data_IF_658538694426
#
_entry.id   IF_658538694426
#
_cell.length_a   1.000
_cell.length_b   1.000
_cell.length_c   1.000
_cell.angle_alpha   90.00
_cell.angle_beta   90.00
_cell.angle_gamma   90.00
#
_symmetry.space_group_name_H-M   'P 1'
#
loop_
_entity.id
_entity.type
_entity.pdbx_description
1 polymer ?
#
# COMPACT_ATOMS: atom_id res chain seq x y z
N UNK A 1 6.42 -21.25 -14.43
CA UNK A 1 5.18 -20.08 -14.99
C UNK A 1 4.70 -19.61 -13.69
N UNK A 2 4.65 -17.85 -13.61
CA UNK A 2 3.70 -17.52 -12.96
C UNK A 2 2.03 -17.51 -12.92
N UNK A 3 1.31 -17.75 -11.71
CA UNK A 3 -0.35 -18.41 -11.65
C UNK A 3 -0.49 -16.84 -10.86
N UNK A 4 0.05 -16.63 -9.92
CA UNK A 4 -0.35 -15.05 -9.03
C UNK A 4 0.71 -13.88 -8.88
N UNK A 5 -0.41 -12.77 -9.55
CA UNK A 5 0.13 -11.49 -8.99
C UNK A 5 0.32 -10.73 -7.86
N UNK A 6 0.94 -10.47 -7.00
CA UNK A 6 0.59 -9.76 -5.42
C UNK A 6 1.24 -8.01 -6.35
N UNK A 7 0.03 -7.15 -5.75
CA UNK A 7 0.46 -5.71 -6.21
C UNK A 7 0.40 -5.09 -4.90
N UNK A 8 1.24 -4.15 -4.32
CA UNK A 8 1.40 -3.23 -3.72
C UNK A 8 -0.01 -2.16 -4.13
N UNK A 9 -0.49 -1.30 -3.59
CA UNK A 9 -1.13 -0.17 -3.76
C UNK A 9 -0.78 1.56 -3.64
N UNK A 10 0.29 1.77 -3.09
CA UNK A 10 0.98 2.99 -3.32
C UNK A 10 1.76 3.50 -4.13
N UNK A 11 1.92 4.31 -4.92
CA UNK A 11 2.85 4.47 -5.76
C UNK A 11 3.04 3.21 -6.98
N UNK A 12 2.05 2.63 -7.15
CA UNK A 12 1.60 1.36 -8.14
C UNK A 12 0.37 1.32 -8.38
N UNK A 13 -0.79 1.81 -7.10
CA UNK A 13 -1.71 2.11 -8.66
C UNK A 13 -2.44 4.23 -8.45
N UNK A 14 -2.05 4.24 -6.89
CA UNK A 14 -2.38 5.46 -6.49
C UNK A 14 -1.04 6.49 -6.43
N UNK A 15 -1.33 7.15 -6.70
CA UNK A 15 0.55 8.33 -6.41
C UNK A 15 0.21 8.90 -5.03
N UNK A 16 1.72 8.92 -4.56
CA UNK A 16 1.94 9.60 -3.03
C UNK A 16 2.47 10.31 -3.42
N UNK A 17 2.45 11.83 -2.46
CA UNK A 17 3.21 12.65 -2.32
C UNK A 17 4.18 11.73 -1.06
N UNK A 18 4.94 11.33 -0.53
CA UNK A 18 5.54 11.25 0.42
C UNK A 18 5.99 11.62 1.55
N UNK A 19 6.74 12.82 0.62
CA UNK A 19 7.43 14.17 1.83
C UNK A 19 6.05 15.13 2.82
N UNK A 20 4.85 14.86 1.83
CA UNK A 20 3.52 15.44 2.47
C UNK A 20 3.26 15.72 3.68
N UNK A 21 3.72 14.54 4.43
CA UNK A 21 3.15 14.88 6.17
C UNK A 21 4.16 15.25 6.84
N UNK A 22 5.64 15.07 6.78
CA UNK A 22 6.27 15.65 7.23
C UNK A 22 6.62 17.42 6.94
N UNK A 23 6.14 17.82 5.46
CA UNK A 23 6.06 18.71 4.77
C UNK A 23 4.96 20.01 5.64
N UNK A 24 3.73 18.97 5.93
CA UNK A 24 2.29 19.35 6.51
C UNK A 24 2.30 19.74 7.71
N UNK A 25 3.01 18.73 8.61
CA UNK A 25 2.97 18.96 9.76
C UNK A 25 4.25 19.82 10.47
N UNK A 26 5.43 20.38 9.68
CA UNK A 26 6.60 21.23 9.92
C UNK A 26 5.71 22.77 9.46
N UNK A 27 4.74 22.53 8.68
CA UNK A 27 3.90 24.06 8.26
C UNK A 27 2.94 24.11 9.65
N UNK A 28 2.46 23.44 10.63
CA UNK A 28 1.68 23.43 11.69
C UNK A 28 2.40 23.69 13.06
N UNK A 29 4.25 23.91 12.52
CA UNK A 29 4.99 24.32 13.51
C UNK A 29 5.65 22.93 14.44
N UNK A 30 5.61 21.61 14.00
CA UNK A 30 6.13 20.65 14.24
C UNK A 30 7.44 20.66 13.96
N UNK A 31 8.57 20.72 14.87
CA UNK A 31 10.02 21.30 14.39
C UNK A 31 10.38 19.00 14.12
N UNK A 32 10.23 18.63 14.14
CA UNK A 32 10.81 17.19 14.02
C UNK A 32 9.84 16.07 14.54
N UNK A 33 10.13 14.99 13.39
CA UNK A 33 9.39 13.38 13.64
C UNK A 33 10.61 12.93 14.17
N UNK A 34 9.70 12.41 15.87
CA UNK A 34 10.38 11.74 16.36
C UNK A 34 10.74 10.28 16.31
N UNK A 35 11.47 9.57 17.00
CA UNK A 35 10.97 7.72 17.01
C UNK A 35 9.94 7.54 17.55
N UNK A 36 9.23 7.86 18.56
CA UNK A 36 8.19 7.83 19.26
C UNK A 36 6.97 7.83 18.15
N UNK A 37 6.90 8.69 17.41
CA UNK A 37 6.14 9.34 16.06
C UNK A 37 5.60 8.05 15.03
N UNK A 38 7.16 7.77 14.82
CA UNK A 38 7.23 6.49 14.30
C UNK A 38 6.76 5.85 13.96
N UNK A 39 7.11 4.84 15.55
CA UNK A 39 6.50 3.69 16.27
C UNK A 39 5.39 3.73 16.49
N UNK A 40 4.23 4.80 16.72
CA UNK A 40 3.01 5.19 16.35
C UNK A 40 2.54 5.34 15.58
N UNK A 41 2.89 5.68 14.16
CA UNK A 41 2.61 5.40 12.83
C UNK A 41 2.62 3.77 12.66
N UNK A 42 3.37 3.17 13.04
CA UNK A 42 4.07 1.86 12.44
C UNK A 42 2.51 0.65 13.58
N UNK A 43 2.50 1.17 14.80
CA UNK A 43 1.37 0.66 14.95
C UNK A 43 0.18 0.43 15.00
N UNK A 44 -0.19 2.04 14.44
CA UNK A 44 -1.42 2.25 13.96
C UNK A 44 -1.72 1.70 12.14
N UNK A 45 -0.56 1.52 11.49
CA UNK A 45 -0.54 0.77 9.98
C UNK A 45 -0.46 -0.66 10.26
N UNK A 46 -0.41 -1.29 11.78
CA UNK A 46 -0.97 -2.73 11.74
C UNK A 46 -2.01 -2.87 12.30
N UNK A 47 -3.00 -1.52 12.63
CA UNK A 47 -3.92 -2.24 13.40
C UNK A 47 -4.26 -2.62 14.95
N UNK A 48 -3.02 -1.68 15.79
CA UNK A 48 -2.35 -2.56 17.11
C UNK A 48 -3.26 -1.54 17.88
N UNK A 49 -3.64 -0.15 17.26
CA UNK A 49 -4.27 0.69 17.75
C UNK A 49 -5.56 1.85 17.26
N UNK A 50 -6.12 1.73 17.67
CA UNK A 50 -7.43 2.83 17.05
C UNK A 50 -6.92 3.95 16.72
N UNK A 51 -7.79 4.22 15.11
CA UNK A 51 -7.34 5.65 15.14
C UNK A 51 -7.71 7.04 15.97
N UNK A 52 -8.58 6.90 16.95
CA UNK A 52 -8.68 7.52 17.86
C UNK A 52 -7.20 7.63 19.07
N UNK A 53 -6.56 6.27 18.88
CA UNK A 53 -5.56 6.47 20.09
C UNK A 53 -4.38 7.09 19.41
N UNK A 54 -4.38 6.67 17.63
CA UNK A 54 -3.63 7.47 17.50
C UNK A 54 -3.44 8.95 17.09
N UNK A 55 -4.55 9.61 17.13
CA UNK A 55 -4.91 10.75 16.70
C UNK A 55 -4.47 11.88 18.08
N UNK A 56 -5.06 10.97 19.25
CA UNK A 56 -4.87 11.53 20.94
C UNK A 56 -3.42 11.51 20.83
N UNK A 57 -2.64 10.41 20.86
CA UNK A 57 -1.50 10.28 20.75
C UNK A 57 -0.43 11.66 20.69
N UNK A 58 -0.93 11.80 19.08
CA UNK A 58 -0.45 12.87 18.04
C UNK A 58 -0.58 14.47 19.33
N UNK A 59 -2.31 14.64 19.52
CA UNK A 59 -2.66 16.14 19.46
C UNK A 59 -2.18 15.88 21.30
N UNK A 60 -2.18 15.67 21.82
CA UNK A 60 -1.32 15.34 23.66
C UNK A 60 -0.15 15.62 23.32
N UNK A 61 0.79 15.26 22.74
CA UNK A 61 1.98 15.80 22.40
C UNK A 61 1.68 17.35 21.76
N UNK A 62 0.75 17.79 20.48
CA UNK A 62 1.14 18.79 20.43
C UNK A 62 -0.04 19.61 20.61
N UNK A 63 -0.38 20.28 21.59
CA UNK A 63 -1.84 20.44 22.15
C UNK A 63 -1.99 21.30 21.19
N UNK A 64 -1.30 22.50 20.07
CA UNK A 64 -1.77 23.24 19.67
C UNK A 64 -2.17 22.93 18.31
N UNK A 65 -2.29 21.60 18.19
CA UNK A 65 -2.62 21.07 16.47
C UNK A 65 -4.00 19.92 16.89
N UNK A 66 -5.05 20.89 15.91
CA UNK A 66 -6.54 20.23 16.10
C UNK A 66 -6.28 18.54 15.83
N UNK A 67 -7.10 17.47 16.22
CA UNK A 67 -7.40 16.15 15.30
C UNK A 67 -7.81 16.25 14.19
N UNK A 68 -8.41 17.82 13.15
CA UNK A 68 -8.80 17.65 12.35
C UNK A 68 -7.33 18.18 11.47
N UNK A 69 -7.15 18.89 11.98
CA UNK A 69 -5.02 19.50 11.55
C UNK A 69 -4.34 18.44 11.44
N UNK A 70 -4.15 17.84 12.48
CA UNK A 70 -3.75 16.20 12.33
C UNK A 70 -3.69 14.98 10.90
N UNK A 71 -5.31 15.12 11.24
CA UNK A 71 -5.75 14.18 10.13
C UNK A 71 -5.73 14.85 8.80
N UNK A 72 -5.84 15.59 8.11
CA UNK A 72 -5.76 16.65 7.12
C UNK A 72 -4.19 16.39 6.33
N UNK A 73 -3.02 16.66 7.83
CA UNK A 73 -1.95 17.07 7.61
C UNK A 73 -1.26 14.84 7.11
N UNK A 74 -1.96 14.06 8.21
CA UNK A 74 -1.75 12.75 7.80
C UNK A 74 -2.36 11.99 6.31
N UNK A 75 -3.27 12.65 6.19
CA UNK A 75 -3.69 12.15 4.83
C UNK A 75 -3.61 12.81 3.54
N UNK A 76 -2.20 13.99 3.80
CA UNK A 76 -1.77 14.82 2.82
C UNK A 76 -1.09 13.92 1.66
N UNK A 77 -0.40 12.53 2.05
CA UNK A 77 0.16 11.82 0.73
C UNK A 77 -0.68 11.39 0.28
N UNK A 78 -2.02 11.48 0.22
CA UNK A 78 -3.09 10.32 -0.48
C UNK A 78 -3.01 11.42 -1.82
N UNK A 79 -2.56 10.98 -3.22
CA UNK A 79 -3.16 12.13 -4.24
C UNK A 79 -4.42 10.91 -4.72
N UNK A 80 -4.12 11.24 -6.28
CA UNK A 80 -5.29 10.78 -6.81
C UNK A 80 -5.01 9.28 -8.08
N UNK A 81 -5.67 8.46 -8.00
CA UNK A 81 -6.00 7.58 -8.39
C UNK A 81 -6.18 7.38 -10.04
N UNK A 82 -5.30 7.30 -11.16
CA UNK A 82 -5.78 7.17 -12.42
C UNK A 82 -6.25 6.28 -12.69
N UNK A 83 -7.38 6.82 -13.40
CA UNK A 83 -8.63 5.84 -13.98
C UNK A 83 -7.93 4.78 -15.11
N UNK A 84 -6.59 5.39 -15.39
CA UNK A 84 -5.89 4.47 -16.43
C UNK A 84 -5.37 3.38 -16.21
N UNK A 85 -5.12 2.81 -15.02
CA UNK A 85 -4.79 1.84 -13.90
C UNK A 85 -5.87 1.46 -13.31
N UNK A 86 -6.83 1.55 -13.33
CA UNK A 86 -8.27 1.27 -12.72
C UNK A 86 -8.76 0.48 -14.02
N UNK A 87 -8.42 1.16 -15.48
CA UNK A 87 -8.80 0.54 -16.45
C UNK A 87 -8.10 -1.06 -16.86
N UNK A 88 -6.47 -0.97 -16.28
CA UNK A 88 -5.60 -1.70 -16.69
C UNK A 88 -6.41 -3.22 -15.56
N UNK A 89 -6.27 -2.43 -14.25
CA UNK A 89 -6.58 -4.08 -13.61
C UNK A 89 -7.74 -4.69 -14.05
N UNK A 90 -9.02 -3.49 -13.91
CA UNK A 90 -10.01 -4.09 -14.54
C UNK A 90 -9.87 -5.23 -15.71
N UNK A 91 -9.45 -4.66 -16.87
CA UNK A 91 -8.42 -5.61 -18.02
C UNK A 91 -7.81 -7.00 -17.67
N UNK A 92 -7.00 -6.53 -16.87
CA UNK A 92 -6.11 -8.10 -16.43
C UNK A 92 -6.73 -8.86 -15.56
N UNK A 93 -8.32 -8.60 -14.77
CA UNK A 93 -8.82 -9.86 -13.67
C UNK A 93 -10.25 -10.31 -14.92
N UNK A 94 -10.35 -9.59 -15.95
CA UNK A 94 -11.17 -10.77 -16.70
C UNK A 94 -10.64 -11.51 -17.64
N UNK A 95 -9.50 -11.44 -17.97
CA UNK A 95 -8.33 -12.57 -18.26
C UNK A 95 -8.05 -13.41 -17.38
N UNK A 96 -8.99 -13.81 -16.42
CA UNK A 96 -8.59 -14.53 -15.27
C UNK A 96 -7.30 -15.47 -15.71
N UNK A 97 -6.56 -15.10 -16.29
CA UNK A 97 -5.01 -16.22 -16.50
C UNK A 97 -4.10 -16.03 -14.48
N UNK A 98 -4.40 -15.17 -14.09
CA UNK A 98 -3.74 -14.97 -12.86
C UNK A 98 -4.85 -14.39 -12.41
N UNK A 99 -4.18 -15.40 -10.64
CA UNK A 99 -4.69 -15.36 -8.87
C UNK A 99 -4.26 -13.38 -9.27
N UNK A 100 -5.09 -12.57 -8.69
CA UNK A 100 -4.82 -11.10 -8.34
C UNK A 100 -4.95 -10.70 -6.71
N UNK A 101 -3.80 -10.57 -6.19
CA UNK A 101 -3.98 -10.03 -4.98
C UNK A 101 -3.48 -8.94 -4.44
N UNK A 102 -3.75 -8.13 -3.56
CA UNK A 102 -3.27 -6.31 -3.31
C UNK A 102 -2.82 -7.16 -1.78
N UNK A 103 -1.89 -6.25 -1.56
CA UNK A 103 -1.06 -6.31 -0.36
C UNK A 103 -0.35 -5.09 -0.40
N UNK A 104 -1.17 -3.91 0.39
CA UNK A 104 -0.64 -2.88 1.35
C UNK A 104 -0.01 -2.70 2.48
N UNK A 105 0.89 -1.74 2.63
CA UNK A 105 1.07 -1.24 4.22
C UNK A 105 0.05 0.07 4.41
N UNK A 106 -1.47 0.10 4.79
CA UNK A 106 -2.12 1.11 4.86
C UNK A 106 -2.95 1.23 6.00
N UNK A 107 -3.52 2.41 6.51
CA UNK A 107 -4.15 2.65 7.32
C UNK A 107 -5.73 2.83 7.36
N UNK A 108 -6.70 3.10 8.04
CA UNK A 108 -8.07 3.23 8.45
C UNK A 108 -8.45 4.76 7.79
N UNK A 109 -7.22 5.83 8.10
CA UNK A 109 -7.51 6.94 7.73
C UNK A 109 -7.11 7.84 6.26
N UNK A 110 -6.07 6.52 5.44
CA UNK A 110 -5.71 6.42 4.40
C UNK A 110 -6.81 5.63 3.32
N UNK A 111 -7.14 5.13 3.87
CA UNK A 111 -8.33 4.15 3.34
C UNK A 111 -9.60 5.18 2.79
N UNK A 112 -10.19 5.54 4.21
CA UNK A 112 -11.04 6.47 4.42
C UNK A 112 -10.47 8.10 3.08
N UNK A 113 -9.72 8.28 2.61
CA UNK A 113 -9.14 9.48 1.98
C UNK A 113 -8.84 9.34 0.78
N UNK A 114 -8.42 7.41 0.41
CA UNK A 114 -8.68 7.10 -0.90
C UNK A 114 -10.23 6.68 -1.19
N UNK A 115 -10.67 6.45 -0.90
CA UNK A 115 -12.16 6.37 -0.91
C UNK A 115 -12.94 7.56 -1.40
N UNK A 116 -12.37 8.99 -0.52
CA UNK A 116 -13.01 9.84 -0.60
C UNK A 116 -12.57 10.98 -2.42
N UNK A 117 -11.09 10.42 -2.42
CA UNK A 117 -10.57 10.80 -4.02
C UNK A 117 -11.14 9.99 -4.64
N UNK A 118 -11.30 8.55 -5.14
CA UNK A 118 -11.44 8.18 -5.70
C UNK A 118 -12.95 8.02 -6.64
N UNK A 119 -14.29 8.32 -5.21
CA UNK A 119 -15.77 7.75 -4.80
C UNK A 119 -15.54 6.49 -4.58
N UNK A 120 -16.61 6.28 -3.71
CA UNK A 120 -16.81 4.53 -3.20
C UNK A 120 -17.35 3.47 -4.47
N UNK A 121 -17.53 4.16 -5.43
CA UNK A 121 -18.02 3.32 -6.91
C UNK A 121 -16.95 2.72 -7.44
N UNK A 122 -15.59 3.71 -7.24
CA UNK A 122 -14.42 3.35 -8.12
C UNK A 122 -14.03 2.44 -7.40
N UNK A 123 -13.58 2.67 -5.74
CA UNK A 123 -12.92 1.90 -4.91
C UNK A 123 -13.56 0.46 -4.86
N UNK A 124 -14.52 0.34 -4.75
CA UNK A 124 -15.45 -1.20 -4.88
C UNK A 124 -14.71 -1.46 -6.62
N UNK A 125 -15.22 -1.09 -7.56
CA UNK A 125 -14.57 -1.57 -8.62
C UNK A 125 -12.76 -2.15 -8.86
N UNK A 126 -11.88 -1.60 -8.20
CA UNK A 126 -11.01 -1.64 -7.80
C UNK A 126 -10.72 -2.88 -6.89
N UNK A 127 -11.30 -2.74 -5.83
CA UNK A 127 -11.29 -3.71 -4.80
C UNK A 127 -12.30 -5.45 -5.40
N UNK A 128 -13.02 -5.60 -6.36
CA UNK A 128 -13.33 -6.49 -7.05
C UNK A 128 -12.45 -7.25 -8.16
N UNK A 129 -11.17 -6.56 -8.72
CA UNK A 129 -10.33 -7.08 -9.62
C UNK A 129 -9.54 -7.98 -8.44
N UNK A 130 -9.44 -8.00 -7.09
CA UNK A 130 -8.44 -8.97 -6.77
C UNK A 130 -9.52 -10.04 -6.08
N UNK A 131 -9.22 -11.58 -5.95
CA UNK A 131 -9.22 -12.84 -5.69
C UNK A 131 -8.69 -12.39 -3.99
N UNK A 132 -7.66 -12.26 -3.53
CA UNK A 132 -7.47 -11.39 -2.26
C UNK A 132 -7.15 -10.13 -2.03
N UNK A 133 -7.32 -9.48 -1.15
CA UNK A 133 -7.21 -7.83 -0.75
C UNK A 133 -7.25 -7.60 0.79
N UNK A 134 -5.44 -7.15 0.61
CA UNK A 134 -4.77 -7.67 2.35
C UNK A 134 -4.61 -5.91 2.46
N UNK A 135 -4.91 -5.59 3.56
CA UNK A 135 -4.45 -4.12 3.78
C UNK A 135 -3.19 -4.09 5.68
N UNK A 136 -2.66 -3.95 6.02
CA UNK A 136 -1.78 -3.99 6.48
C UNK A 136 -2.85 -4.41 8.72
N UNK A 137 -3.49 -3.11 8.47
CA UNK A 137 -4.43 -2.61 9.49
C UNK A 137 -5.19 -3.83 10.01
N UNK A 138 -5.50 -4.39 8.78
CA UNK A 138 -6.82 -5.42 8.83
C UNK A 138 -6.10 -6.81 9.31
N UNK A 139 -4.92 -6.97 9.17
CA UNK A 139 -4.20 -8.79 9.30
C UNK A 139 -2.90 -8.70 10.43
N UNK A 140 -2.86 -6.96 10.76
CA UNK A 140 -1.77 -6.99 11.44
C UNK A 140 -0.47 -7.39 11.67
N UNK A 141 -0.37 -7.69 10.20
CA UNK A 141 1.23 -7.70 9.71
C UNK A 141 1.85 -6.28 8.97
N UNK A 142 3.02 -5.99 8.53
CA UNK A 142 3.20 -4.95 7.37
C UNK A 142 4.73 -5.43 6.85
N UNK A 143 4.79 -5.11 5.53
CA UNK A 143 6.10 -5.31 4.77
C UNK A 143 6.81 -4.29 5.63
N UNK A 144 8.25 -4.72 5.55
CA UNK A 144 8.92 -5.63 5.05
C UNK A 144 9.28 -6.94 5.77
N UNK A 145 8.52 -7.16 6.52
CA UNK A 145 8.41 -8.36 7.63
C UNK A 145 8.32 -9.29 6.97
N UNK A 146 9.01 -10.97 7.17
CA UNK A 146 8.63 -11.58 5.98
C UNK A 146 7.57 -12.28 6.32
N UNK A 147 6.63 -12.37 7.89
CA UNK A 147 5.52 -12.91 8.56
C UNK A 147 4.50 -12.78 7.68
N UNK A 148 4.14 -11.32 6.25
CA UNK A 148 3.34 -10.82 5.60
C UNK A 148 3.14 -11.99 4.52
N UNK A 149 4.49 -11.45 3.75
CA UNK A 149 4.52 -13.07 2.73
C UNK A 149 4.77 -13.93 3.03
N UNK A 150 5.04 -14.65 4.54
CA UNK A 150 4.41 -16.03 4.54
C UNK A 150 2.99 -16.03 4.79
N UNK A 151 2.70 -15.46 5.17
CA UNK A 151 1.01 -15.60 5.76
C UNK A 151 0.18 -15.32 4.46
N UNK A 152 0.52 -14.27 3.21
CA UNK A 152 -0.03 -14.58 2.51
C UNK A 152 -0.04 -15.58 1.00
N UNK A 153 1.13 -16.41 1.25
CA UNK A 153 1.76 -17.54 0.53
C UNK A 153 0.76 -18.30 1.46
N UNK A 154 1.05 -18.77 2.87
CA UNK A 154 -0.10 -19.73 3.22
C UNK A 154 -1.94 -19.67 3.37
N UNK A 155 -1.76 -18.21 3.65
CA UNK A 155 -3.58 -18.35 3.42
C UNK A 155 -4.30 -18.32 1.87
N UNK A 156 -3.22 -18.94 0.95
CA UNK A 156 -3.09 -18.85 -0.45
C UNK A 156 -2.74 -20.02 -0.51
N UNK A 157 -2.23 -20.79 0.00
CA UNK A 157 -1.72 -22.13 -0.56
C UNK A 157 -0.59 -21.45 -1.58
N UNK A 158 0.18 -20.45 -1.96
CA UNK A 158 1.04 -20.51 -2.95
C UNK A 158 1.97 -21.11 -2.27
N UNK A 159 2.72 -21.27 -4.15
CA UNK A 159 4.33 -21.72 -4.07
C UNK A 159 4.73 -20.19 -4.61
N UNK A 160 5.99 -19.40 -3.51
CA UNK A 160 6.64 -18.17 -3.86
C UNK A 160 7.32 -18.28 -5.75
N UNK A 161 7.60 -19.32 -5.68
CA UNK A 161 8.28 -19.40 -7.18
C UNK A 161 6.87 -18.76 -8.14
N UNK A 162 5.83 -19.52 -7.91
CA UNK A 162 4.88 -19.03 -8.46
C UNK A 162 4.32 -17.66 -8.60
N UNK A 163 5.08 -16.95 -7.59
CA UNK A 163 4.03 -15.67 -7.28
C UNK A 163 5.24 -14.60 -7.83
N UNK A 164 4.46 -13.46 -8.18
CA UNK A 164 5.37 -12.24 -8.60
C UNK A 164 4.62 -11.02 -8.00
N UNK A 165 5.74 -10.55 -7.53
CA UNK A 165 5.10 -9.32 -6.52
C UNK A 165 5.75 -8.14 -7.25
N UNK A 166 5.07 -7.10 -6.97
CA UNK A 166 5.20 -5.39 -8.01
C UNK A 166 5.00 -4.21 -6.54
N UNK A 167 6.28 -3.62 -5.99
CA UNK A 167 5.91 -3.17 -5.02
C UNK A 167 7.23 -1.84 -5.50
N UNK A 168 6.98 -0.25 -5.08
CA UNK A 168 7.92 0.57 -5.36
C UNK A 168 8.74 0.38 -4.17
N UNK A 169 9.01 -0.12 -3.80
CA UNK A 169 9.97 0.32 -2.19
C UNK A 169 10.63 -1.23 -2.29
N UNK A 170 11.90 -0.79 -2.38
CA UNK A 170 13.32 -1.56 -2.80
C UNK A 170 13.20 -2.75 -1.58
N UNK A 171 13.19 -2.41 -0.25
CA UNK A 171 13.16 -3.10 0.91
C UNK A 171 12.23 -4.61 1.18
N UNK A 172 11.28 -3.89 0.64
CA UNK A 172 9.85 -4.92 0.13
C UNK A 172 10.03 -5.77 -0.62
N UNK A 173 10.26 -5.38 -1.60
CA UNK A 173 10.61 -6.22 -2.89
C UNK A 173 11.66 -7.17 -2.68
N UNK A 174 13.00 -7.08 -1.67
CA UNK A 174 13.97 -7.64 -1.38
C UNK A 174 13.96 -8.55 -0.27
N UNK A 175 12.51 -8.40 0.37
CA UNK A 175 12.08 -9.42 1.32
C UNK A 175 11.64 -10.43 0.99
N UNK A 176 10.85 -10.32 -0.08
CA UNK A 176 9.84 -10.95 -1.17
C UNK A 176 10.62 -11.74 -1.88
N UNK A 177 11.53 -11.45 -1.89
CA UNK A 177 13.17 -11.96 -3.07
C UNK A 177 13.53 -13.18 -2.03
N UNK A 178 14.33 -12.73 -0.98
CA UNK A 178 14.37 -13.70 -0.25
C UNK A 178 13.21 -14.97 0.08
N UNK A 179 12.01 -14.66 0.19
CA UNK A 179 11.54 -16.34 0.12
C UNK A 179 11.02 -16.78 -1.13
N UNK A 180 11.84 -16.34 -1.94
CA UNK A 180 12.07 -16.77 -3.42
C UNK A 180 10.49 -16.40 -4.57
N UNK A 181 9.88 -15.36 -3.73
CA UNK A 181 8.95 -14.65 -4.58
C UNK A 181 9.71 -13.56 -5.80
N UNK A 182 9.28 -14.12 -7.17
CA UNK A 182 9.67 -12.89 -8.54
C UNK A 182 9.04 -11.42 -7.88
N UNK A 183 9.75 -10.58 -8.11
CA UNK A 183 9.47 -9.33 -7.76
C UNK A 183 9.85 -8.33 -8.79
N UNK A 184 8.96 -7.13 -8.63
CA UNK A 184 9.38 -6.08 -9.71
C UNK A 184 9.55 -5.00 -8.63
N UNK A 185 10.98 -4.19 -8.96
CA UNK A 185 10.75 -2.64 -7.88
C UNK A 185 10.56 -1.71 -9.02
N UNK A 186 9.10 -1.53 -8.86
CA UNK A 186 8.25 -0.49 -9.43
C UNK A 186 9.03 0.52 -9.52
N UNK A 187 9.75 1.86 -10.33
CA UNK A 187 10.18 3.35 -10.04
C UNK A 187 9.42 4.02 -10.68
N UNK A 188 8.24 4.45 -9.77
CA UNK A 188 7.72 5.41 -10.32
C UNK A 188 7.25 6.67 -11.66
N UNK A 189 8.22 7.23 -10.59
CA UNK A 189 9.22 8.04 -11.79
C UNK A 189 9.43 7.76 -13.44
N UNK A 190 9.99 6.34 -13.74
CA UNK A 190 10.07 6.08 -15.02
C UNK A 190 9.33 4.81 -15.64
N UNK A 191 8.37 4.10 -15.10
CA UNK A 191 8.01 3.14 -14.86
C UNK A 191 6.13 3.16 -14.48
N UNK A 192 5.46 2.52 -15.15
CA UNK A 192 4.29 2.21 -14.56
C UNK A 192 3.36 0.72 -14.45
N UNK A 193 2.37 0.51 -13.54
CA UNK A 193 2.07 -0.87 -13.81
C UNK A 193 1.06 -1.44 -14.96
N UNK A 194 0.90 -0.59 -15.67
CA UNK A 194 0.34 -1.12 -16.94
C UNK A 194 1.29 -1.45 -17.85
N UNK A 195 2.75 -1.63 -17.47
CA UNK A 195 3.68 -2.20 -18.28
C UNK A 195 4.24 -3.83 -17.74
N UNK A 196 3.40 -4.04 -16.97
CA UNK A 196 3.72 -4.92 -16.13
C UNK A 196 3.61 -6.77 -17.17
N UNK A 197 3.20 -6.71 -17.96
CA UNK A 197 3.23 -7.18 -18.98
C UNK A 197 4.45 -7.57 -19.98
N UNK A 198 5.31 -6.55 -19.86
CA UNK A 198 6.18 -6.39 -21.07
C UNK A 198 7.51 -6.81 -19.53
N UNK A 199 7.33 -7.26 -18.62
CA UNK A 199 8.32 -7.70 -17.95
C UNK A 199 8.91 -8.73 -18.70
N UNK A 200 10.16 -9.29 -18.60
CA UNK A 200 11.14 -10.35 -19.42
C UNK A 200 9.97 -11.86 -18.45
N UNK A 201 9.64 -11.89 -17.45
CA UNK A 201 9.16 -13.25 -16.78
C UNK A 201 7.77 -13.56 -17.38
N UNK A 202 7.23 -12.39 -18.05
CA UNK A 202 5.80 -12.98 -18.53
C UNK A 202 5.98 -13.37 -20.03
N UNK A 203 6.94 -12.20 -20.72
CA UNK A 203 7.36 -12.61 -22.46
C UNK A 203 7.78 -14.03 -22.53
N UNK A 204 8.66 -14.65 -21.89
CA UNK A 204 9.25 -16.17 -21.79
C UNK A 204 9.36 -16.96 -21.41
N UNK A 205 8.05 -17.36 -21.37
CA UNK A 205 6.90 -18.43 -20.66
C UNK A 205 6.21 -18.79 -21.88
#
# INVERSE_FOLDING_TARGET
MIKTIIFDFGDVFINLDKPAIERSLFNLGVTSITEDMLQTAMQYEKGLITTNDFVTAFTDKYPSISAAQFKKSWNSIILEFPEYRLSFIEKLSTKKNYKLILLSNTNALHIEQVIKNMSLYSYERFKRCFDKFYLSHEIHLRKPDASIYEFVLKDNQLKAESCFFVDDTKENTQAATQLGIHTWNNNPAKEDVINLLDNPIFTNS
#
